data_IF_928567090520
#
_entry.id   IF_928567090520
#
_cell.length_a   1.000
_cell.length_b   1.000
_cell.length_c   1.000
_cell.angle_alpha   90.00
_cell.angle_beta   90.00
_cell.angle_gamma   90.00
#
_symmetry.space_group_name_H-M   'P 1'
#
loop_
_entity.id
_entity.type
_entity.pdbx_description
1 polymer ?
#
# COMPACT_ATOMS: atom_id res chain seq x y z
N UNK A 1 -1.25 -15.38 -12.98
CA UNK A 1 -0.93 -14.14 -13.66
C UNK A 1 -1.02 -13.14 -12.07
N UNK A 2 0.12 -13.35 -11.80
CA UNK A 2 -0.46 -12.18 -10.44
C UNK A 2 -1.22 -10.84 -10.75
N UNK A 3 -1.58 -10.85 -9.78
CA UNK A 3 -2.73 -9.53 -9.78
C UNK A 3 -2.50 -8.73 -9.23
N UNK A 4 -1.60 -7.99 -9.10
CA UNK A 4 -0.57 -6.90 -8.19
C UNK A 4 -1.14 -5.48 -8.74
N UNK A 5 -1.63 -5.13 -7.86
CA UNK A 5 -1.51 -3.55 -7.84
C UNK A 5 -0.59 -2.67 -7.57
N UNK A 6 -0.15 -1.28 -8.37
CA UNK A 6 1.15 -0.37 -7.63
C UNK A 6 0.56 0.83 -7.81
N UNK A 7 0.77 1.60 -6.77
CA UNK A 7 0.50 2.64 -5.99
C UNK A 7 1.92 3.43 -6.14
N UNK A 8 2.03 4.64 -6.60
CA UNK A 8 3.30 5.25 -6.75
C UNK A 8 2.80 6.31 -5.35
N UNK A 9 3.47 6.62 -4.06
CA UNK A 9 3.21 7.55 -3.22
C UNK A 9 5.04 8.53 -3.05
N UNK A 10 4.09 9.79 -3.07
CA UNK A 10 5.74 10.95 -2.42
C UNK A 10 5.56 10.44 -0.75
N UNK A 11 7.42 10.65 -0.46
CA UNK A 11 7.64 10.61 0.65
C UNK A 11 6.39 11.12 2.01
N UNK A 12 5.84 12.37 1.57
CA UNK A 12 5.08 13.48 2.29
C UNK A 12 3.61 12.69 2.27
N UNK A 13 3.53 11.67 1.84
CA UNK A 13 2.43 10.43 1.19
C UNK A 13 1.45 10.65 0.57
N UNK A 14 1.58 11.56 -0.47
CA UNK A 14 0.50 11.95 -1.84
C UNK A 14 0.64 10.85 -2.60
N UNK A 15 -0.55 10.73 -3.10
CA UNK A 15 -0.87 9.65 -4.70
C UNK A 15 -0.20 10.72 -5.64
N UNK A 16 0.77 9.63 -6.42
CA UNK A 16 1.24 10.63 -7.71
C UNK A 16 0.55 9.44 -8.80
N UNK A 17 0.71 8.13 -8.63
CA UNK A 17 0.04 7.38 -9.58
C UNK A 17 -0.24 6.25 -9.31
N UNK A 18 -0.96 5.56 -10.31
CA UNK A 18 -2.08 3.97 -10.46
C UNK A 18 -1.76 3.93 -11.05
N UNK A 19 -1.19 2.00 -11.14
CA UNK A 19 -1.11 1.32 -12.33
C UNK A 19 -2.21 -0.09 -12.19
N UNK A 20 -2.69 -0.64 -12.77
CA UNK A 20 -3.95 -1.35 -12.47
C UNK A 20 -3.61 -2.81 -13.06
N UNK A 21 -3.42 -3.73 -12.14
CA UNK A 21 -3.11 -5.18 -12.99
C UNK A 21 -4.39 -6.27 -12.92
N UNK A 22 -5.06 -6.57 -14.04
CA UNK A 22 -5.93 -7.59 -14.24
C UNK A 22 -7.10 -7.59 -13.79
N UNK A 23 -7.88 -6.04 -12.63
CA UNK A 23 -9.18 -6.26 -12.84
C UNK A 23 -9.73 -4.96 -12.38
N UNK A 24 -10.83 -3.84 -12.88
CA UNK A 24 -11.27 -2.77 -12.40
C UNK A 24 -12.03 -3.29 -11.10
N UNK A 25 -11.48 -3.03 -9.88
CA UNK A 25 -12.37 -3.25 -8.74
C UNK A 25 -11.43 -3.85 -7.79
N UNK A 26 -11.60 -3.54 -6.38
CA UNK A 26 -11.88 -2.47 -5.38
C UNK A 26 -10.89 -1.98 -4.93
N UNK A 27 -10.65 -0.64 -5.16
CA UNK A 27 -9.31 0.38 -4.18
C UNK A 27 -10.79 0.65 -3.22
N UNK A 28 -9.91 0.62 -2.39
CA UNK A 28 -10.59 1.75 -0.77
C UNK A 28 -10.62 3.30 -1.13
N UNK A 29 -9.82 3.27 -1.80
CA UNK A 29 -9.92 5.09 -2.49
C UNK A 29 -10.72 4.62 -4.35
N UNK A 30 -11.18 5.62 -4.94
CA UNK A 30 -11.62 5.53 -6.18
C UNK A 30 -10.84 6.33 -6.79
N UNK A 31 -9.91 5.32 -8.32
CA UNK A 31 -9.14 5.77 -8.79
C UNK A 31 -8.92 6.71 -9.03
N UNK A 32 -10.30 8.22 -9.61
CA UNK A 32 -10.03 9.35 -10.27
C UNK A 32 -10.41 10.46 -8.97
N UNK A 33 -10.49 9.75 -7.70
CA UNK A 33 -10.00 10.69 -6.40
C UNK A 33 -8.87 10.52 -6.12
N UNK A 34 -7.74 9.54 -6.24
CA UNK A 34 -6.76 9.78 -5.76
C UNK A 34 -5.27 10.44 -5.83
N UNK A 35 -5.11 10.57 -6.69
CA UNK A 35 -4.09 11.43 -7.25
C UNK A 35 -3.92 13.00 -6.65
N UNK A 36 -2.83 13.58 -6.07
CA UNK A 36 -2.85 14.58 -5.27
C UNK A 36 -3.32 14.94 -4.12
N UNK A 37 -4.02 13.68 -3.41
CA UNK A 37 -4.45 13.36 -1.93
C UNK A 37 -3.45 12.60 -1.02
N UNK A 38 -4.11 12.80 0.25
CA UNK A 38 -2.83 11.86 1.30
C UNK A 38 -3.34 10.58 1.06
N UNK A 39 -2.27 9.28 0.78
CA UNK A 39 -2.74 8.44 0.70
C UNK A 39 -3.66 7.67 1.96
N UNK A 40 -2.91 7.63 3.21
CA UNK A 40 -2.71 7.59 4.42
C UNK A 40 -3.83 8.14 5.33
N UNK A 41 -4.12 9.00 5.20
CA UNK A 41 -5.52 10.03 5.63
C UNK A 41 -7.05 9.38 4.51
N UNK A 42 -6.85 8.89 3.57
CA UNK A 42 -8.51 8.17 2.87
C UNK A 42 -8.42 6.80 3.97
N UNK A 43 -7.26 6.56 4.05
CA UNK A 43 -7.68 4.88 4.16
C UNK A 43 -8.27 4.70 5.62
N UNK A 44 -9.15 3.91 6.17
CA UNK A 44 -9.38 3.50 7.58
C UNK A 44 -8.81 3.27 8.40
N UNK A 45 -8.52 3.60 9.60
CA UNK A 45 -7.94 3.17 10.95
C UNK A 45 -8.52 1.64 10.55
N UNK A 46 -7.72 0.09 11.26
CA UNK A 46 -6.12 0.57 11.02
C UNK A 46 -5.33 0.53 10.16
N UNK A 47 -5.87 0.39 8.68
CA UNK A 47 -5.31 0.07 7.43
C UNK A 47 -4.32 1.08 7.41
N UNK A 48 -5.06 2.35 7.53
CA UNK A 48 -4.31 3.64 7.27
C UNK A 48 -2.70 3.92 8.10
N UNK A 49 -3.09 3.43 9.57
CA UNK A 49 -2.08 3.11 10.24
C UNK A 49 -1.00 2.38 9.70
N UNK A 50 -0.85 0.91 9.97
CA UNK A 50 -0.28 0.48 9.36
C UNK A 50 0.22 0.58 8.15
N UNK A 51 -0.30 1.12 6.87
CA UNK A 51 0.49 1.55 5.87
C UNK A 51 1.13 2.85 5.78
N UNK A 52 1.03 3.73 6.79
CA UNK A 52 1.89 4.70 7.58
C UNK A 52 3.14 4.36 7.98
N UNK A 53 2.92 3.54 9.23
CA UNK A 53 4.41 3.11 9.55
C UNK A 53 5.18 2.52 8.68
N UNK A 54 4.89 1.63 7.69
CA UNK A 54 5.80 0.55 6.63
C UNK A 54 6.22 1.95 5.54
N UNK A 55 5.44 2.39 5.01
CA UNK A 55 6.26 4.08 4.27
C UNK A 55 6.99 4.90 4.85
N UNK A 56 6.96 4.57 6.48
CA UNK A 56 7.71 5.81 6.66
C UNK A 56 9.21 5.15 6.96
N UNK A 57 8.94 3.63 7.74
CA UNK A 57 10.16 2.84 8.06
C UNK A 57 10.68 2.63 6.57
N UNK A 58 10.31 2.27 5.31
CA UNK A 58 11.06 2.20 3.90
C UNK A 58 11.67 3.60 3.59
N UNK A 59 11.05 4.63 4.16
CA UNK A 59 12.06 6.01 3.80
C UNK A 59 13.13 6.20 4.29
N UNK A 60 12.87 5.64 5.76
CA UNK A 60 13.64 6.02 7.17
C UNK A 60 15.24 4.67 7.03
N UNK A 61 15.10 3.73 6.27
CA UNK A 61 15.64 2.31 6.28
C UNK A 61 16.38 2.67 4.60
N UNK A 62 15.79 3.14 3.56
CA UNK A 62 16.06 2.73 2.73
C UNK A 62 16.00 1.26 1.71
N UNK A 63 15.22 0.29 2.79
CA UNK A 63 14.86 -0.83 2.31
C UNK A 63 13.34 -0.82 2.37
N UNK A 64 12.96 -2.34 1.41
CA UNK A 64 11.28 -2.72 1.10
C UNK A 64 10.67 -3.00 2.74
N UNK A 65 9.58 -2.94 2.69
CA UNK A 65 8.68 -2.86 3.81
C UNK A 65 7.64 -4.00 3.24
N UNK A 66 7.91 -4.97 3.60
CA UNK A 66 6.74 -6.04 3.78
C UNK A 66 5.87 -6.11 4.86
N UNK A 67 4.11 -6.40 4.62
CA UNK A 67 3.57 -6.45 5.43
C UNK A 67 1.76 -6.80 5.34
N UNK A 68 1.17 -7.12 6.03
CA UNK A 68 -0.06 -7.77 5.80
C UNK A 68 -1.51 -6.73 6.64
N UNK A 69 -2.50 -6.70 5.82
CA UNK A 69 -3.65 -6.04 6.59
C UNK A 69 -4.83 -6.79 5.74
N UNK A 70 -6.03 -6.70 6.48
CA UNK A 70 -7.25 -6.94 5.63
C UNK A 70 -7.82 -6.27 5.25
N UNK A 71 -8.20 -6.42 4.03
CA UNK A 71 -9.04 -5.57 2.78
C UNK A 71 -10.67 -4.22 3.63
N UNK A 72 -10.84 -3.27 4.01
CA UNK A 72 -12.00 -2.91 4.26
C UNK A 72 -13.09 -3.50 3.51
N UNK A 73 -12.91 -3.16 2.30
CA UNK A 73 -13.98 -3.50 1.31
C UNK A 73 -14.53 -5.16 1.02
N UNK A 74 -13.58 -5.93 0.82
CA UNK A 74 -13.61 -7.34 0.61
C UNK A 74 -13.18 -8.21 2.08
N UNK A 75 -12.51 -8.10 2.59
CA UNK A 75 -12.30 -8.42 3.97
C UNK A 75 -11.25 -9.93 3.97
N UNK A 76 -10.75 -9.68 2.85
CA UNK A 76 -9.39 -10.78 2.42
C UNK A 76 -8.12 -9.63 2.82
N UNK A 77 -7.40 -10.87 3.07
CA UNK A 77 -5.72 -10.65 3.28
C UNK A 77 -5.03 -10.29 2.41
N UNK A 78 -4.80 -8.99 2.43
CA UNK A 78 -3.72 -8.38 1.62
C UNK A 78 -2.24 -8.58 1.69
N UNK A 79 -1.42 -8.32 0.84
CA UNK A 79 -0.06 -8.56 0.86
C UNK A 79 1.13 -7.42 0.27
N UNK A 80 1.23 -6.74 0.99
CA UNK A 80 1.77 -5.39 0.91
C UNK A 80 3.64 -5.15 0.29
N UNK A 81 4.19 -4.43 -0.52
CA UNK A 81 5.33 -3.89 -0.21
C UNK A 81 5.63 -2.44 -0.80
N UNK A 82 6.36 -1.69 0.34
CA UNK A 82 6.70 -0.42 0.30
C UNK A 82 8.16 -0.48 -0.31
N UNK A 83 8.51 0.60 -1.40
CA UNK A 83 9.14 0.09 -2.02
C UNK A 83 10.41 1.45 -2.19
N UNK A 84 10.94 2.00 -1.34
CA UNK A 84 11.44 3.56 -1.23
C UNK A 84 12.28 3.58 -2.71
N UNK A 85 12.31 5.04 -3.19
CA UNK A 85 13.23 5.32 -4.52
C UNK A 85 13.44 6.44 -4.17
N UNK A 86 14.47 7.03 -3.27
CA UNK A 86 15.05 8.23 -2.56
C UNK A 86 15.12 9.46 -3.52
N UNK A 87 15.92 8.91 -4.95
CA UNK A 87 16.44 9.88 -5.64
C UNK A 87 15.09 10.48 -6.08
N UNK A 88 13.85 10.13 -6.57
CA UNK A 88 12.42 10.45 -6.81
C UNK A 88 11.23 10.69 -5.80
N UNK A 89 11.92 11.01 -4.73
CA UNK A 89 11.08 10.93 -3.11
C UNK A 89 9.71 9.96 -2.95
N UNK A 90 9.86 8.91 -3.71
CA UNK A 90 8.99 8.18 -3.99
C UNK A 90 8.67 6.70 -3.43
N UNK A 91 7.48 6.32 -2.78
CA UNK A 91 7.69 4.80 -2.22
C UNK A 91 6.68 4.45 -3.12
N UNK A 92 7.12 3.11 -3.85
CA UNK A 92 6.12 2.43 -4.82
C UNK A 92 5.77 1.11 -3.81
N UNK A 93 3.90 1.03 -3.83
CA UNK A 93 3.34 0.01 -2.97
C UNK A 93 3.22 -0.59 -3.88
N UNK A 94 3.31 -1.88 -3.77
CA UNK A 94 2.89 -3.07 -4.60
C UNK A 94 1.57 -3.53 -3.84
N UNK A 95 0.67 -4.26 -4.18
CA UNK A 95 -0.85 -4.87 -3.21
C UNK A 95 -0.92 -5.48 -4.11
N UNK A 96 -1.35 -7.04 -3.41
CA UNK A 96 -1.97 -8.31 -3.95
C UNK A 96 -2.60 -9.13 -2.89
N UNK A 97 -3.32 -10.16 -3.25
CA UNK A 97 -3.86 -10.86 -2.51
C UNK A 97 -2.92 -11.65 -2.09
N UNK A 98 -3.01 -12.14 -0.65
CA UNK A 98 -1.98 -13.31 0.05
C UNK A 98 -2.36 -14.44 0.12
N UNK A 99 -1.96 -15.49 -0.67
CA UNK A 99 -2.04 -16.54 -0.88
C UNK A 99 -2.01 -16.96 0.80
N UNK A 100 -0.60 -16.92 1.55
CA UNK A 100 -0.52 -17.44 2.46
C UNK A 100 -0.12 -16.18 3.65
N UNK A 101 -0.63 -16.23 4.89
CA UNK A 101 -0.67 -15.33 5.99
C UNK A 101 0.61 -15.48 6.56
N UNK A 102 1.46 -15.37 7.47
CA UNK A 102 2.40 -15.51 8.89
C UNK A 102 1.68 -15.80 9.55
N UNK A 103 1.75 -16.75 10.60
CA UNK A 103 0.85 -16.98 11.78
C UNK A 103 1.14 -15.69 12.71
N UNK A 104 0.10 -15.09 13.36
CA UNK A 104 0.97 -13.62 13.84
C UNK A 104 1.58 -14.51 14.89
N UNK A 105 2.80 -13.76 14.97
CA UNK A 105 3.27 -13.84 15.98
C UNK A 105 3.23 -13.36 17.76
N UNK A 106 2.67 -14.48 18.40
CA UNK A 106 2.30 -14.52 19.69
C UNK A 106 3.23 -12.92 20.32
N UNK A 107 2.19 -11.73 20.43
CA UNK A 107 3.11 -11.20 21.09
C UNK A 107 3.71 -10.96 22.64
#
# INVERSE_FOLDING_TARGET
MLKASLFLISFDGTYLGYYEAGHPGDTIVPYNRMIGRKAMDELPEPVGQTVKEHHQRAIATGEPQEYFYTSPLTGRQMKSYAVPYPTNQTVALFVMEATEVPAAIPA
#
